data_IF_404991341053
#
_entry.id   IF_404991341053
#
_cell.length_a   1.000
_cell.length_b   1.000
_cell.length_c   1.000
_cell.angle_alpha   90.00
_cell.angle_beta   90.00
_cell.angle_gamma   90.00
#
_symmetry.space_group_name_H-M   'P 1'
#
loop_
_entity.id
_entity.type
_entity.pdbx_description
1 polymer ?
#
# COMPACT_ATOMS: atom_id res chain seq x y z
N UNK A 1 26.01 23.61 27.84
CA UNK A 1 26.84 22.74 27.51
C UNK A 1 25.96 22.68 26.02
N UNK A 2 26.67 22.60 25.06
CA UNK A 2 26.10 22.21 23.48
C UNK A 2 26.32 20.10 24.07
N UNK A 3 25.00 19.49 24.28
CA UNK A 3 25.15 18.17 23.50
C UNK A 3 26.12 18.27 22.40
N UNK A 4 27.18 17.14 22.25
CA UNK A 4 27.90 17.12 21.30
C UNK A 4 27.47 16.14 20.21
N UNK A 5 27.58 16.38 18.57
CA UNK A 5 27.17 15.82 17.63
C UNK A 5 27.84 14.49 17.72
N UNK A 6 28.52 14.14 18.61
CA UNK A 6 29.34 12.59 18.88
C UNK A 6 27.90 11.52 19.36
N UNK A 7 27.31 12.22 20.29
CA UNK A 7 26.28 11.59 20.85
C UNK A 7 25.11 11.72 20.13
N UNK A 8 24.96 12.20 19.09
CA UNK A 8 23.89 11.77 18.21
C UNK A 8 23.74 10.86 17.45
N UNK A 9 25.58 10.74 16.84
CA UNK A 9 25.73 9.55 16.39
C UNK A 9 25.69 8.06 17.13
N UNK A 10 26.37 8.33 18.32
CA UNK A 10 25.95 7.23 19.13
C UNK A 10 24.67 6.44 19.29
N UNK A 11 23.65 7.56 19.54
CA UNK A 11 22.03 6.71 19.21
C UNK A 11 21.33 6.89 18.05
N UNK A 12 21.84 7.46 17.22
CA UNK A 12 21.43 6.97 16.09
C UNK A 12 21.99 5.59 15.37
N UNK A 13 22.88 5.52 15.63
CA UNK A 13 23.78 4.04 15.10
C UNK A 13 22.91 3.01 16.04
N UNK A 14 22.82 3.07 17.38
CA UNK A 14 21.47 1.64 17.56
C UNK A 14 20.46 1.49 17.06
N UNK A 15 20.02 2.78 16.73
CA UNK A 15 18.16 2.71 16.07
C UNK A 15 18.54 2.46 14.41
N UNK A 16 19.58 2.91 13.89
CA UNK A 16 19.65 2.07 12.50
C UNK A 16 20.20 0.87 12.54
N UNK A 17 20.60 0.58 13.68
CA UNK A 17 21.68 -0.85 13.39
C UNK A 17 20.20 -1.63 14.20
N UNK A 18 19.25 -1.84 15.03
CA UNK A 18 18.37 -2.26 15.24
C UNK A 18 17.76 -2.91 13.84
N UNK A 19 17.38 -1.10 13.23
CA UNK A 19 16.68 -1.48 12.04
C UNK A 19 17.43 -2.29 10.95
N UNK A 20 18.31 -2.19 10.78
CA UNK A 20 19.22 -3.13 9.70
C UNK A 20 19.64 -4.62 10.50
N UNK A 21 19.10 -4.84 11.67
CA UNK A 21 19.27 -6.05 12.75
C UNK A 21 17.61 -6.63 12.07
N UNK A 22 16.84 -6.01 12.58
CA UNK A 22 15.67 -6.24 12.13
C UNK A 22 15.61 -6.84 10.84
N UNK A 23 15.52 -5.85 9.85
CA UNK A 23 16.04 -5.74 8.15
C UNK A 23 16.29 -7.14 7.72
N UNK A 24 17.50 -7.02 8.56
CA UNK A 24 18.52 -8.33 8.34
C UNK A 24 17.88 -9.95 9.03
N UNK A 25 17.23 -9.81 9.93
CA UNK A 25 16.67 -11.01 10.29
C UNK A 25 15.22 -11.06 9.31
N UNK A 26 14.48 -10.07 8.80
CA UNK A 26 13.69 -10.20 8.14
C UNK A 26 14.49 -10.89 6.41
N UNK A 27 15.41 -10.44 6.39
CA UNK A 27 15.81 -11.17 4.82
C UNK A 27 16.58 -12.18 5.19
N UNK A 28 16.99 -12.84 6.30
CA UNK A 28 17.30 -13.83 6.97
C UNK A 28 16.45 -15.06 7.17
N UNK A 29 15.44 -14.64 7.53
CA UNK A 29 13.94 -15.32 7.67
C UNK A 29 13.48 -16.64 6.19
N UNK A 30 14.31 -15.89 5.05
CA UNK A 30 13.82 -16.48 3.78
C UNK A 30 14.58 -17.38 3.60
N UNK A 31 16.24 -17.48 4.18
CA UNK A 31 17.13 -18.28 3.45
C UNK A 31 17.23 -19.59 4.45
N UNK A 32 16.25 -20.18 5.37
CA UNK A 32 16.71 -21.36 6.13
C UNK A 32 15.75 -22.46 5.42
N UNK A 33 16.76 -23.08 4.20
CA UNK A 33 17.12 -24.33 3.53
C UNK A 33 15.60 -25.36 3.58
N UNK A 34 15.05 -24.73 2.73
CA UNK A 34 14.20 -25.70 1.85
C UNK A 34 14.38 -25.10 -0.26
N UNK A 35 15.24 -25.87 -0.61
CA UNK A 35 15.41 -25.92 -2.34
C UNK A 35 13.67 -25.06 -2.83
N UNK A 36 14.16 -23.70 -2.57
CA UNK A 36 12.99 -23.19 -3.43
C UNK A 36 13.30 -22.65 -4.65
N UNK A 37 11.96 -23.27 -5.66
CA UNK A 37 12.77 -23.53 -7.09
C UNK A 37 12.99 -21.95 -7.55
N UNK A 38 14.12 -21.79 -8.19
CA UNK A 38 14.00 -20.31 -9.09
C UNK A 38 12.58 -20.07 -9.86
N UNK A 39 12.37 -18.52 -9.18
CA UNK A 39 11.57 -18.06 -10.17
C UNK A 39 11.23 -17.97 -11.62
N UNK A 40 10.36 -18.99 -11.74
CA UNK A 40 10.06 -19.07 -13.50
C UNK A 40 9.10 -18.21 -14.04
N UNK A 41 9.35 -17.28 -14.46
CA UNK A 41 8.67 -16.55 -15.72
C UNK A 41 7.86 -17.55 -16.81
N UNK A 42 6.22 -17.18 -16.49
CA UNK A 42 5.83 -18.09 -17.41
C UNK A 42 5.54 -17.26 -19.09
N UNK A 43 5.88 -17.64 -20.37
CA UNK A 43 5.89 -16.28 -21.00
C UNK A 43 4.68 -16.80 -22.12
N UNK A 44 4.27 -18.16 -22.05
CA UNK A 44 3.38 -18.49 -23.46
C UNK A 44 2.12 -19.12 -22.49
N UNK A 45 0.74 -18.76 -23.10
CA UNK A 45 -0.36 -19.52 -22.87
C UNK A 45 0.06 -20.76 -22.14
N UNK A 46 0.37 -21.61 -23.52
CA UNK A 46 0.57 -23.47 -23.43
C UNK A 46 1.55 -23.56 -22.34
N UNK A 47 2.28 -22.79 -21.73
CA UNK A 47 3.37 -22.91 -20.32
C UNK A 47 2.10 -22.64 -19.07
N UNK A 48 1.76 -22.00 -18.99
CA UNK A 48 0.42 -21.80 -17.89
C UNK A 48 -0.43 -22.71 -18.10
N UNK A 49 -1.23 -22.82 -19.15
CA UNK A 49 -2.18 -24.41 -19.39
C UNK A 49 -1.66 -25.72 -18.69
N UNK A 50 -0.10 -25.67 -19.01
CA UNK A 50 0.76 -27.13 -18.68
C UNK A 50 0.51 -27.14 -17.20
N UNK A 51 0.52 -26.43 -16.20
CA UNK A 51 0.52 -26.10 -14.90
C UNK A 51 -0.61 -26.73 -13.88
N UNK A 52 -1.99 -26.83 -15.21
CA UNK A 52 -3.09 -27.31 -14.46
C UNK A 52 -3.81 -28.54 -15.72
N UNK A 53 -2.97 -29.32 -16.26
CA UNK A 53 -3.24 -30.37 -16.99
C UNK A 53 -4.13 -31.02 -16.50
N UNK A 54 -3.60 -31.40 -15.32
CA UNK A 54 -4.79 -32.58 -14.81
C UNK A 54 -5.60 -32.67 -13.76
N UNK A 55 -6.13 -30.86 -13.74
CA UNK A 55 -7.41 -30.70 -13.63
C UNK A 55 -8.46 -30.27 -14.29
N UNK A 56 -9.45 -29.97 -14.04
CA UNK A 56 -10.79 -29.34 -14.92
C UNK A 56 -10.55 -27.87 -14.77
N UNK A 57 -10.41 -26.86 -15.87
CA UNK A 57 -10.47 -26.00 -16.70
C UNK A 57 -11.67 -25.01 -15.52
N UNK A 58 -12.49 -25.62 -16.21
CA UNK A 58 -13.74 -24.81 -15.38
C UNK A 58 -13.77 -24.73 -13.35
N UNK A 59 -13.22 -25.49 -12.56
CA UNK A 59 -12.90 -26.05 -11.68
C UNK A 59 -12.12 -25.00 -11.00
N UNK A 60 -11.18 -24.47 -11.99
CA UNK A 60 -9.87 -23.65 -11.50
C UNK A 60 -10.23 -22.36 -11.67
N UNK A 61 -10.90 -22.17 -13.02
CA UNK A 61 -12.10 -20.65 -12.78
C UNK A 61 -12.56 -20.09 -12.46
N UNK A 62 -13.52 -21.18 -12.06
CA UNK A 62 -14.49 -20.86 -10.24
C UNK A 62 -13.65 -20.44 -8.99
N UNK A 63 -12.41 -21.40 -8.84
CA UNK A 63 -11.70 -20.87 -7.66
C UNK A 63 -10.94 -19.42 -8.21
N UNK A 64 -10.70 -18.69 -9.17
CA UNK A 64 -10.15 -17.97 -9.58
C UNK A 64 -11.12 -16.51 -9.64
N UNK A 65 -12.53 -16.91 -9.92
CA UNK A 65 -13.61 -16.35 -9.57
C UNK A 65 -13.92 -15.68 -8.25
N UNK A 66 -13.71 -17.03 -7.18
CA UNK A 66 -13.93 -16.94 -6.12
C UNK A 66 -12.78 -16.20 -5.01
N UNK A 67 -11.56 -16.31 -5.58
CA UNK A 67 -10.44 -15.40 -5.18
C UNK A 67 -10.96 -13.97 -5.50
N UNK A 68 -10.83 -13.36 -6.99
CA UNK A 68 -11.18 -12.09 -7.27
C UNK A 68 -12.55 -11.82 -6.25
N UNK A 69 -13.44 -12.13 -5.99
CA UNK A 69 -14.80 -11.69 -5.57
C UNK A 69 -14.35 -11.38 -4.02
N UNK A 70 -13.29 -12.34 -3.14
CA UNK A 70 -13.06 -12.45 -1.97
C UNK A 70 -11.87 -10.83 -2.01
N UNK A 71 -11.34 -10.75 -3.27
CA UNK A 71 -10.33 -9.78 -2.77
C UNK A 71 -11.65 -7.89 -3.24
N UNK A 72 -11.91 -8.42 -4.15
CA UNK A 72 -13.07 -7.23 -3.98
C UNK A 72 -14.10 -6.71 -2.62
N UNK A 73 -14.13 -7.71 -1.87
CA UNK A 73 -15.16 -7.83 -0.95
C UNK A 73 -13.73 -7.01 0.25
N UNK A 74 -12.38 -7.83 0.57
CA UNK A 74 -11.42 -7.39 1.35
C UNK A 74 -10.99 -6.15 1.35
N UNK A 75 -11.03 -5.79 -0.24
CA UNK A 75 -10.46 -4.25 -0.62
C UNK A 75 -11.63 -3.00 -0.25
N UNK A 76 -12.98 -3.94 0.07
CA UNK A 76 -13.71 -2.50 0.99
C UNK A 76 -13.64 -2.98 2.63
N UNK A 77 -13.70 -3.93 2.89
CA UNK A 77 -13.35 -3.92 4.41
C UNK A 77 -12.13 -3.39 5.23
N UNK A 78 -11.08 -3.53 4.33
CA UNK A 78 -9.97 -2.63 4.28
C UNK A 78 -9.85 -0.63 4.68
N UNK A 79 -11.05 -0.57 3.61
CA UNK A 79 -11.27 0.82 3.03
C UNK A 79 -12.10 1.50 4.16
N UNK A 80 -12.94 0.99 4.81
CA UNK A 80 -13.98 1.32 6.04
C UNK A 80 -13.45 1.29 7.02
N UNK A 81 -12.13 0.03 7.49
CA UNK A 81 -11.40 0.50 8.66
C UNK A 81 -10.64 1.63 8.76
N UNK A 82 -9.86 1.79 7.85
CA UNK A 82 -9.05 2.99 7.80
C UNK A 82 -9.82 4.66 7.53
N UNK A 83 -10.93 4.30 6.83
CA UNK A 83 -11.72 5.27 5.82
C UNK A 83 -12.32 5.98 8.14
N UNK A 84 -13.08 4.63 8.85
CA UNK A 84 -13.23 5.00 10.25
C UNK A 84 -11.99 5.74 10.86
N UNK A 85 -11.00 5.33 11.09
CA UNK A 85 -10.33 5.48 12.01
C UNK A 85 -9.51 7.15 11.45
N UNK A 86 -9.46 7.65 10.37
CA UNK A 86 -9.29 8.59 9.95
C UNK A 86 -10.31 9.40 10.27
N UNK A 87 -11.73 9.17 10.18
CA UNK A 87 -12.81 9.81 10.76
C UNK A 87 -12.58 10.49 11.92
N UNK A 88 -12.49 9.59 13.03
CA UNK A 88 -12.06 9.85 14.54
C UNK A 88 -11.09 10.57 14.54
N UNK A 89 -9.43 10.25 13.68
CA UNK A 89 -8.80 11.47 13.96
C UNK A 89 -8.61 12.78 13.70
N UNK A 90 -9.42 13.07 12.58
CA UNK A 90 -9.92 14.29 11.72
C UNK A 90 -11.02 14.85 13.57
N UNK A 91 -12.07 13.88 13.89
CA UNK A 91 -12.59 14.18 15.01
C UNK A 91 -12.09 15.36 16.39
N UNK A 92 -11.22 14.22 16.37
CA UNK A 92 -10.30 14.26 17.52
C UNK A 92 -9.13 15.74 17.61
N UNK A 93 -8.80 16.06 16.03
CA UNK A 93 -7.87 16.95 15.94
C UNK A 93 -8.91 18.29 15.80
N UNK A 94 -9.92 18.46 15.33
CA UNK A 94 -10.44 19.51 15.02
C UNK A 94 -11.11 20.16 16.67
N UNK A 95 -11.33 18.94 17.45
CA UNK A 95 -11.84 19.29 19.09
C UNK A 95 -10.53 19.63 19.68
N UNK A 96 -9.57 18.89 19.33
CA UNK A 96 -8.31 19.55 20.09
C UNK A 96 -7.63 20.92 19.73
N UNK A 97 -7.95 21.11 18.51
CA UNK A 97 -7.53 22.65 17.57
C UNK A 97 -8.84 23.67 18.45
N UNK A 98 -9.86 23.40 18.02
CA UNK A 98 -10.55 24.63 18.68
C UNK A 98 -10.50 24.77 20.14
N UNK A 99 -9.91 24.39 21.00
CA UNK A 99 -9.90 24.35 22.07
C UNK A 99 -8.33 25.07 22.63
N UNK A 100 -7.66 24.91 21.33
CA UNK A 100 -6.13 25.82 21.56
C UNK A 100 -6.13 27.00 21.85
N UNK A 101 -5.39 27.56 23.11
CA UNK A 101 -4.88 28.25 23.10
C UNK A 101 -3.68 28.72 23.31
N UNK A 102 -3.06 29.63 23.22
CA UNK A 102 -1.65 30.25 23.30
C UNK A 102 -0.83 29.37 24.80
N UNK A 103 -1.80 29.69 25.66
CA UNK A 103 -0.77 29.15 26.94
C UNK A 103 -1.23 27.49 27.31
N UNK A 104 -2.20 26.93 26.19
CA UNK A 104 -2.59 25.40 26.18
C UNK A 104 -1.55 24.48 25.87
N UNK A 105 -0.25 24.48 26.67
CA UNK A 105 0.96 23.61 25.75
C UNK A 105 0.21 21.80 25.83
N UNK A 106 -0.45 21.29 26.97
CA UNK A 106 -1.17 20.34 26.44
C UNK A 106 -2.00 19.55 25.22
N UNK A 107 -3.04 20.85 24.99
CA UNK A 107 -3.66 21.12 23.93
C UNK A 107 -2.93 20.46 22.64
N UNK A 108 -1.71 21.65 22.69
CA UNK A 108 -0.50 21.68 21.48
C UNK A 108 0.12 20.15 21.27
N UNK A 109 0.43 19.69 22.11
CA UNK A 109 1.16 18.33 22.29
C UNK A 109 0.07 17.31 21.67
N UNK A 110 -1.54 17.46 22.23
CA UNK A 110 -2.29 16.48 21.27
C UNK A 110 -2.91 16.52 19.79
N UNK A 111 -2.62 18.14 19.63
CA UNK A 111 -2.80 18.46 18.45
C UNK A 111 -1.70 17.91 17.45
N UNK A 112 -0.66 18.26 17.71
CA UNK A 112 0.67 17.65 17.36
C UNK A 112 0.78 16.23 17.24
N UNK A 113 0.58 15.38 17.98
CA UNK A 113 0.40 14.20 18.28
C UNK A 113 -0.81 13.34 17.47
N UNK A 114 -2.05 14.14 17.12
CA UNK A 114 -2.84 14.01 16.18
C UNK A 114 -2.61 13.68 14.65
N UNK A 115 -1.59 15.13 14.58
CA UNK A 115 -1.53 15.31 12.77
C UNK A 115 0.00 14.06 12.61
N UNK A 116 0.78 13.72 13.65
CA UNK A 116 1.44 12.30 13.58
C UNK A 116 0.53 11.42 12.46
N UNK A 117 -0.09 10.94 13.49
CA UNK A 117 -1.14 9.71 13.65
C UNK A 117 -2.23 9.88 12.01
N UNK A 118 -2.44 11.12 12.32
CA UNK A 118 -3.18 11.29 10.35
C UNK A 118 -1.97 10.80 9.40
N UNK A 119 -0.86 11.05 9.58
CA UNK A 119 -0.05 10.56 8.65
C UNK A 119 0.49 9.32 8.15
N UNK A 120 0.30 8.69 9.36
CA UNK A 120 0.92 7.54 10.12
C UNK A 120 -0.38 6.58 8.56
N UNK A 121 -1.71 7.01 9.35
CA UNK A 121 -2.85 6.46 8.74
C UNK A 121 -3.14 6.36 7.45
N UNK A 122 -2.73 7.75 6.58
CA UNK A 122 -3.29 7.89 5.10
C UNK A 122 -1.61 7.59 4.33
N UNK A 123 -0.73 7.44 4.78
CA UNK A 123 -0.20 6.67 4.22
C UNK A 123 -0.07 5.28 4.17
N UNK A 124 -0.18 4.61 5.34
CA UNK A 124 -0.72 2.97 5.79
C UNK A 124 -1.97 2.81 4.95
N UNK A 125 -3.09 3.80 4.52
CA UNK A 125 -3.75 3.48 4.09
C UNK A 125 -3.67 3.58 2.32
N UNK A 126 -3.16 4.45 1.69
CA UNK A 126 -2.65 4.87 0.55
C UNK A 126 -1.48 3.18 -0.07
N UNK A 127 -0.80 2.78 0.89
CA UNK A 127 0.18 1.35 0.56
C UNK A 127 -0.82 0.42 0.49
N UNK A 128 -1.89 0.01 1.24
CA UNK A 128 -2.67 -1.11 1.40
C UNK A 128 -3.57 -1.11 0.15
N UNK A 129 -4.21 0.24 -0.18
CA UNK A 129 -4.83 0.14 -1.35
C UNK A 129 -4.00 0.11 -2.83
N UNK A 130 -2.41 0.25 -2.94
CA UNK A 130 -1.88 -0.41 -3.64
C UNK A 130 -1.50 -1.82 -3.76
N UNK A 131 -1.24 -2.32 -2.49
CA UNK A 131 -1.33 -3.66 -2.62
C UNK A 131 -2.76 -4.71 -2.89
N UNK A 132 -3.86 -3.81 -2.56
CA UNK A 132 -4.94 -4.75 -2.92
C UNK A 132 -5.06 -4.86 -4.72
N UNK A 133 -5.03 -3.15 -5.28
CA UNK A 133 -4.65 -3.49 -6.53
C UNK A 133 -3.87 -4.41 -7.32
N UNK A 134 -2.39 -5.00 -6.49
CA UNK A 134 -2.13 -5.18 -7.33
C UNK A 134 -2.72 -6.83 -7.01
N UNK A 135 -3.18 -7.17 -5.98
CA UNK A 135 -3.85 -8.81 -6.34
C UNK A 135 -4.81 -8.63 -7.18
N UNK A 136 -6.07 -7.72 -7.18
CA UNK A 136 -7.16 -7.72 -7.74
C UNK A 136 -6.56 -7.91 -9.31
N UNK A 137 -5.76 -7.20 -9.98
CA UNK A 137 -5.12 -7.07 -11.08
C UNK A 137 -4.85 -8.59 -11.46
N UNK A 138 -3.68 -9.57 -10.53
CA UNK A 138 -3.46 -10.38 -10.24
C UNK A 138 -4.42 -11.66 -10.72
N UNK A 139 -5.67 -11.60 -10.08
CA UNK A 139 -6.86 -12.47 -10.56
C UNK A 139 -7.22 -12.34 -11.79
N UNK A 140 -7.72 -11.05 -12.13
CA UNK A 140 -8.15 -10.64 -13.33
C UNK A 140 -7.60 -11.01 -14.56
N UNK A 141 -6.08 -11.04 -14.10
CA UNK A 141 -5.62 -11.52 -15.17
C UNK A 141 -5.78 -13.15 -15.86
N UNK A 142 -5.73 -13.87 -14.02
CA UNK A 142 -6.02 -15.57 -14.21
C UNK A 142 -7.26 -15.49 -14.52
N UNK A 143 -8.02 -14.89 -14.60
CA UNK A 143 -9.28 -14.98 -15.18
C UNK A 143 -9.64 -14.97 -16.44
N UNK A 144 -8.88 -13.64 -17.06
CA UNK A 144 -9.46 -13.54 -19.12
C UNK A 144 -8.33 -14.58 -19.38
N UNK A 145 -7.62 -15.27 -19.02
CA UNK A 145 -6.70 -15.92 -19.76
C UNK A 145 -7.82 -17.35 -19.69
N UNK A 146 -7.90 -17.91 -18.53
CA UNK A 146 -9.32 -18.93 -18.08
C UNK A 146 -10.51 -19.37 -18.82
N UNK A 147 -10.85 -17.75 -18.76
CA UNK A 147 -12.64 -17.70 -19.56
C UNK A 147 -12.30 -17.68 -20.71
N UNK A 148 -10.74 -17.46 -21.71
CA UNK A 148 -10.81 -17.54 -23.22
C UNK A 148 -10.83 -18.96 -23.58
N UNK A 149 -10.22 -20.15 -22.37
CA UNK A 149 -10.82 -21.56 -22.80
C UNK A 149 -11.92 -22.17 -22.79
N UNK A 150 -12.69 -21.55 -21.53
CA UNK A 150 -13.48 -22.68 -21.13
C UNK A 150 -14.80 -21.51 -21.81
N UNK A 151 -15.19 -20.14 -21.56
CA UNK A 151 -16.55 -19.74 -22.11
C UNK A 151 -16.29 -18.50 -22.99
N UNK A 152 -15.06 -18.25 -23.64
CA UNK A 152 -15.35 -17.16 -24.26
C UNK A 152 -14.63 -15.82 -23.62
N UNK A 153 -14.66 -15.02 -24.22
CA UNK A 153 -13.99 -13.38 -24.07
C UNK A 153 -15.19 -12.73 -23.06
N UNK A 154 -15.88 -13.47 -22.46
CA UNK A 154 -16.86 -12.41 -21.70
C UNK A 154 -16.82 -11.39 -20.65
N UNK A 155 -15.27 -11.33 -20.25
CA UNK A 155 -14.63 -10.07 -19.25
C UNK A 155 -14.26 -9.29 -19.91
N UNK A 156 -13.41 -9.54 -21.27
CA UNK A 156 -12.41 -8.56 -22.09
C UNK A 156 -13.62 -7.95 -23.04
N UNK A 157 -14.90 -8.12 -23.55
CA UNK A 157 -15.82 -7.86 -24.01
C UNK A 157 -16.56 -6.37 -23.35
N UNK A 158 -15.80 -5.16 -23.39
CA UNK A 158 -17.02 -3.99 -22.62
C UNK A 158 -17.49 -3.51 -23.73
N UNK A 159 -18.69 -3.01 -23.48
CA UNK A 159 -19.19 -1.66 -24.20
C UNK A 159 -17.97 -0.45 -24.88
N UNK A 160 -18.04 -0.12 -26.08
CA UNK A 160 -17.45 0.34 -26.71
C UNK A 160 -17.18 1.93 -26.34
N UNK A 161 -15.90 2.46 -26.55
CA UNK A 161 -15.42 3.33 -25.87
C UNK A 161 -16.25 4.28 -26.51
N UNK A 162 -16.35 4.87 -27.77
CA UNK A 162 -17.03 5.87 -28.63
C UNK A 162 -18.91 5.86 -27.73
N UNK A 163 -19.56 4.72 -27.51
CA UNK A 163 -20.51 4.78 -26.63
C UNK A 163 -20.58 5.93 -25.31
N UNK A 164 -19.50 5.92 -24.43
CA UNK A 164 -19.24 6.64 -23.12
C UNK A 164 -18.56 7.81 -23.38
N UNK A 165 -17.25 8.14 -24.59
CA UNK A 165 -16.73 8.83 -24.85
C UNK A 165 -17.39 10.23 -25.88
N UNK A 166 -18.82 10.70 -25.99
CA UNK A 166 -19.28 11.17 -26.56
C UNK A 166 -19.82 12.79 -25.51
N UNK A 167 -19.20 13.56 -26.00
CA UNK A 167 -19.25 14.97 -24.81
C UNK A 167 -20.29 15.26 -24.48
N UNK A 168 -21.83 15.09 -25.09
CA UNK A 168 -23.64 14.81 -23.96
C UNK A 168 -22.90 14.30 -22.93
N UNK A 169 -22.76 12.87 -23.37
CA UNK A 169 -22.82 12.10 -21.79
C UNK A 169 -21.34 12.27 -20.71
N UNK A 170 -20.53 12.64 -20.75
CA UNK A 170 -19.79 13.16 -20.01
C UNK A 170 -19.98 14.34 -19.06
N UNK A 171 -20.71 14.95 -20.12
CA UNK A 171 -21.48 16.46 -19.46
C UNK A 171 -23.24 16.12 -18.38
N UNK A 172 -22.95 14.66 -18.51
CA UNK A 172 -24.26 14.23 -17.59
C UNK A 172 -23.84 13.61 -16.35
N UNK A 173 -24.15 14.29 -15.32
CA UNK A 173 -23.62 13.63 -14.55
C UNK A 173 -24.42 12.65 -13.52
N UNK A 174 -25.56 12.25 -14.28
CA UNK A 174 -26.02 10.59 -13.90
C UNK A 174 -25.75 9.41 -14.44
N UNK A 175 -24.61 9.80 -16.10
CA UNK A 175 -24.67 9.22 -17.45
C UNK A 175 -23.28 7.68 -16.51
N UNK A 176 -23.76 6.70 -16.70
CA UNK A 176 -22.31 5.66 -16.60
C UNK A 176 -20.98 6.14 -17.63
N UNK A 177 -19.65 5.70 -16.51
CA UNK A 177 -18.52 5.99 -17.11
C UNK A 177 -17.29 5.01 -16.23
N UNK A 178 -16.54 4.54 -17.08
CA UNK A 178 -15.91 3.65 -16.86
C UNK A 178 -14.53 4.24 -15.93
N UNK A 179 -14.65 4.41 -14.96
CA UNK A 179 -13.81 5.08 -13.57
C UNK A 179 -13.43 3.56 -12.94
N UNK A 180 -11.84 3.91 -12.88
CA UNK A 180 -11.53 2.76 -11.80
C UNK A 180 -11.93 3.46 -10.44
N UNK A 181 -12.79 2.24 -9.76
CA UNK A 181 -12.46 3.09 -8.24
C UNK A 181 -11.49 2.98 -7.48
N UNK A 182 -10.63 1.83 -7.25
CA UNK A 182 -9.11 1.91 -7.19
C UNK A 182 -8.23 3.20 -7.37
N UNK A 183 -8.33 3.73 -8.49
CA UNK A 183 -7.64 5.08 -8.88
C UNK A 183 -8.15 6.26 -8.43
N UNK A 184 -9.30 6.21 -7.96
CA UNK A 184 -10.28 7.54 -7.49
C UNK A 184 -9.81 7.57 -5.70
N UNK A 185 -9.63 5.71 -5.09
CA UNK A 185 -9.54 6.17 -3.80
C UNK A 185 -8.05 6.28 -3.30
N UNK A 186 -7.02 5.99 -4.88
CA UNK A 186 -5.19 6.20 -4.54
C UNK A 186 -5.18 7.69 -4.48
N UNK A 187 -6.00 8.44 -5.53
CA UNK A 187 -6.09 10.34 -5.51
C UNK A 187 -6.76 10.57 -4.37
N UNK A 188 -7.71 9.84 -3.60
CA UNK A 188 -8.13 10.53 -2.70
C UNK A 188 -7.27 10.47 -0.97
N UNK A 189 -6.62 8.99 -1.31
CA UNK A 189 -5.53 9.14 0.24
C UNK A 189 -4.34 9.91 -0.19
N UNK A 190 -3.90 10.25 -1.77
CA UNK A 190 -2.97 11.14 -1.34
C UNK A 190 -3.52 12.59 -1.04
N UNK A 191 -4.58 12.60 -1.44
CA UNK A 191 -5.31 14.52 -1.06
C UNK A 191 -5.17 14.57 0.44
N UNK A 192 -5.65 13.78 1.40
CA UNK A 192 -5.69 13.48 2.75
C UNK A 192 -4.08 13.20 3.28
N UNK A 193 -3.10 12.70 2.75
CA UNK A 193 -2.02 13.15 3.19
C UNK A 193 -1.36 14.60 2.77
N UNK A 194 -1.65 14.66 1.72
CA UNK A 194 -1.30 16.28 1.26
C UNK A 194 -1.75 17.48 2.76
N UNK A 195 -3.47 16.97 3.21
CA UNK A 195 -4.02 17.54 3.84
C UNK A 195 -3.59 17.70 5.22
N UNK A 196 -2.83 16.58 6.08
CA UNK A 196 -2.64 16.16 7.01
C UNK A 196 -0.95 17.52 7.63
N UNK A 197 -0.41 16.62 6.11
CA UNK A 197 1.12 17.68 6.07
C UNK A 197 0.89 19.15 6.04
N UNK A 198 -0.14 20.00 5.57
CA UNK A 198 -0.41 20.99 5.22
C UNK A 198 -0.94 21.40 6.87
N UNK A 199 -1.57 20.77 7.71
CA UNK A 199 -1.92 20.97 8.85
C UNK A 199 -1.24 20.86 10.19
N UNK A 200 0.03 19.98 9.74
CA UNK A 200 1.22 20.29 10.33
C UNK A 200 2.18 21.06 9.94
N UNK A 201 2.15 21.57 9.01
CA UNK A 201 2.68 23.02 8.88
C UNK A 201 2.49 23.95 9.63
N UNK A 202 1.20 24.20 9.07
CA UNK A 202 0.27 25.29 10.28
C UNK A 202 0.51 25.06 11.53
N UNK A 203 0.81 24.19 12.08
CA UNK A 203 0.75 23.93 13.63
C UNK A 203 2.00 24.29 13.91
N UNK A 204 3.21 23.59 13.27
CA UNK A 204 4.81 23.90 13.46
C UNK A 204 4.95 25.40 12.93
N UNK A 205 4.25 26.01 12.18
CA UNK A 205 4.96 27.61 12.04
C UNK A 205 3.74 28.36 13.24
N UNK A 206 3.03 28.21 13.27
CA UNK A 206 1.94 28.85 14.31
C UNK A 206 2.23 28.89 16.17
N UNK A 207 3.00 27.71 15.88
CA UNK A 207 2.78 26.96 17.51
C UNK A 207 3.92 26.51 18.00
N UNK A 208 5.39 25.91 17.23
CA UNK A 208 6.20 25.77 17.35
C UNK A 208 7.23 26.41 16.73
N UNK A 209 7.46 27.89 16.96
CA UNK A 209 8.64 28.63 16.95
C UNK A 209 9.41 28.39 17.06
N UNK A 210 10.44 28.07 16.38
CA UNK A 210 11.34 27.46 16.09
C UNK A 210 12.44 28.08 16.88
N UNK A 211 12.55 27.60 18.37
CA UNK A 211 13.64 27.14 18.78
C UNK A 211 13.59 25.43 18.62
N UNK A 212 14.73 25.06 18.53
CA UNK A 212 15.19 23.63 18.52
C UNK A 212 15.06 23.51 19.93
N UNK A 213 14.12 23.36 20.21
CA UNK A 213 13.92 22.59 21.90
C UNK A 213 14.68 21.18 21.90
N UNK A 214 15.44 20.92 22.82
CA UNK A 214 16.18 19.79 22.98
C UNK A 214 15.60 18.79 21.99
N UNK A 215 16.94 17.69 22.26
CA UNK A 215 16.19 16.47 21.56
C UNK A 215 15.58 15.39 22.28
N UNK A 216 15.29 15.64 23.61
CA UNK A 216 14.11 15.08 24.41
C UNK A 216 12.99 15.98 24.53
N UNK A 217 12.59 16.76 24.02
CA UNK A 217 11.38 17.63 23.75
C UNK A 217 10.15 16.18 23.03
N UNK A 218 9.06 16.53 23.51
CA UNK A 218 8.37 15.53 23.55
C UNK A 218 7.32 15.43 21.47
N UNK A 219 7.90 17.04 21.21
CA UNK A 219 7.64 17.11 19.74
C UNK A 219 8.62 16.44 18.87
N UNK A 220 10.22 16.78 19.26
CA UNK A 220 10.84 16.18 18.65
C UNK A 220 11.07 14.42 18.92
N UNK A 221 10.51 13.89 19.79
CA UNK A 221 10.30 12.47 20.09
C UNK A 221 9.44 11.68 18.75
N UNK A 222 7.61 12.50 19.04
CA UNK A 222 6.72 12.11 17.96
C UNK A 222 7.24 12.66 16.71
N UNK A 223 8.09 13.54 16.70
CA UNK A 223 8.13 13.79 14.99
C UNK A 223 9.06 12.75 14.74
N UNK A 224 10.58 12.01 15.49
CA UNK A 224 11.22 10.88 14.56
C UNK A 224 10.35 10.18 14.87
N UNK A 225 9.62 9.48 15.59
CA UNK A 225 8.94 8.38 15.48
C UNK A 225 8.30 7.95 14.79
N UNK A 226 7.32 9.32 14.11
CA UNK A 226 6.35 9.39 12.88
C UNK A 226 6.93 9.32 11.79
N UNK A 227 8.26 9.69 11.50
CA UNK A 227 9.44 9.83 10.24
C UNK A 227 9.90 7.84 10.24
N UNK A 228 10.14 7.65 10.95
CA UNK A 228 10.84 6.06 11.14
C UNK A 228 9.44 5.30 10.68
N UNK A 229 8.29 5.73 11.24
CA UNK A 229 7.14 4.41 11.27
C UNK A 229 6.49 5.04 9.52
N UNK A 230 6.88 5.70 9.07
CA UNK A 230 6.68 6.71 7.90
C UNK A 230 7.54 5.67 7.09
N UNK A 231 8.71 5.65 7.15
CA UNK A 231 9.99 4.98 6.44
C UNK A 231 9.63 3.78 6.54
N UNK A 232 9.57 3.06 7.65
CA UNK A 232 9.76 1.57 7.85
C UNK A 232 8.24 0.92 7.11
N UNK A 233 6.69 1.65 7.11
CA UNK A 233 6.22 1.30 6.29
C UNK A 233 6.34 1.37 4.63
N UNK A 234 7.20 2.36 4.10
CA UNK A 234 7.46 2.81 3.03
C UNK A 234 8.65 1.09 2.48
N UNK A 235 9.48 1.23 3.45
CA UNK A 235 10.83 0.39 3.22
C UNK A 235 9.97 -0.99 2.99
N UNK A 236 9.86 -1.58 4.15
CA UNK A 236 8.75 -2.99 4.82
C UNK A 236 7.82 -3.15 3.06
N UNK A 237 7.44 -1.87 2.42
CA UNK A 237 6.51 -1.73 1.46
C UNK A 237 7.22 -2.42 0.26
N UNK A 238 8.27 -2.25 0.02
CA UNK A 238 9.16 -1.95 -0.76
C UNK A 238 10.12 -3.67 -1.03
N UNK A 239 10.23 -3.96 0.01
CA UNK A 239 10.87 -5.69 0.32
C UNK A 239 10.71 -6.51 -0.44
N UNK A 240 9.54 -6.69 -1.29
CA UNK A 240 8.86 -7.45 -2.49
C UNK A 240 9.23 -7.16 -3.87
N UNK A 241 9.79 -6.12 -4.23
CA UNK A 241 10.03 -5.38 -5.15
C UNK A 241 10.92 -6.31 -5.95
N UNK A 242 12.53 -6.70 -5.27
CA UNK A 242 13.41 -6.86 -6.34
C UNK A 242 13.50 -8.24 -6.84
N UNK A 243 12.65 -8.88 -5.78
CA UNK A 243 12.59 -10.50 -6.91
C UNK A 243 11.36 -10.46 -7.69
N UNK A 244 10.90 -9.60 -8.00
CA UNK A 244 9.80 -9.53 -8.94
C UNK A 244 9.90 -8.63 -9.99
N UNK A 245 11.07 -7.43 -10.35
CA UNK A 245 11.51 -6.44 -11.42
C UNK A 245 12.66 -6.34 -11.68
N UNK A 246 13.73 -7.31 -11.66
CA UNK A 246 14.69 -7.33 -11.36
C UNK A 246 15.20 -7.84 -12.83
N UNK A 247 14.21 -8.62 -14.11
CA UNK A 247 13.95 -8.71 -15.28
C UNK A 247 12.93 -8.85 -16.21
N UNK A 248 12.52 -7.98 -16.89
CA UNK A 248 11.42 -8.38 -17.86
C UNK A 248 11.15 -6.62 -18.95
N UNK A 249 11.93 -6.17 -19.66
CA UNK A 249 11.99 -5.29 -20.67
C UNK A 249 12.51 -6.23 -21.66
N UNK A 250 11.46 -6.62 -22.32
CA UNK A 250 11.10 -7.16 -23.64
C UNK A 250 9.84 -7.46 -24.02
N UNK A 251 9.01 -7.30 -24.89
CA UNK A 251 7.94 -6.60 -25.80
C UNK A 251 7.45 -8.45 -26.27
N UNK A 252 6.29 -8.18 -25.94
CA UNK A 252 4.86 -9.46 -26.03
C UNK A 252 4.87 -10.83 -24.84
N UNK A 253 4.31 -11.25 -24.26
CA UNK A 253 3.73 -12.28 -23.77
C UNK A 253 3.59 -11.95 -22.28
N UNK A 254 2.23 -12.96 -21.90
CA UNK A 254 1.98 -12.80 -20.51
C UNK A 254 2.54 -13.04 -19.26
N UNK A 255 2.88 -11.62 -18.61
CA UNK A 255 3.63 -11.83 -17.65
C UNK A 255 3.11 -11.94 -16.41
N UNK A 256 3.35 -13.65 -16.10
CA UNK A 256 3.29 -14.12 -14.91
C UNK A 256 4.48 -14.82 -14.10
N UNK A 257 4.68 -14.70 -13.11
CA UNK A 257 6.34 -15.05 -12.23
C UNK A 257 5.35 -16.19 -11.09
N UNK A 258 5.62 -17.38 -11.72
CA UNK A 258 5.44 -18.40 -10.48
C UNK A 258 6.36 -18.06 -9.29
N UNK A 259 6.07 -17.85 -8.68
CA UNK A 259 6.90 -18.16 -7.04
C UNK A 259 7.06 -19.58 -6.52
N UNK A 260 8.59 -20.02 -6.32
CA UNK A 260 8.82 -21.35 -6.18
C UNK A 260 8.01 -22.48 -5.36
N UNK A 261 8.28 -23.60 -5.56
CA UNK A 261 7.49 -24.44 -5.05
C UNK A 261 8.44 -24.88 -4.17
N UNK A 262 8.30 -25.66 -3.13
CA UNK A 262 8.96 -26.25 -2.20
C UNK A 262 8.82 -27.55 -2.64
N UNK A 263 9.63 -28.12 -2.74
CA UNK A 263 9.19 -30.11 -3.08
C UNK A 263 8.89 -30.90 -2.01
N UNK A 264 7.50 -30.79 -1.72
CA UNK A 264 7.30 -31.78 -0.95
C UNK A 264 7.84 -32.85 -1.02
N UNK A 265 8.34 -33.73 -0.42
CA UNK A 265 8.80 -35.02 -0.37
C UNK A 265 7.88 -35.84 -0.98
N UNK A 266 8.25 -36.41 -2.17
CA UNK A 266 7.84 -37.33 -2.78
C UNK A 266 7.54 -38.92 -2.14
N UNK A 267 6.51 -39.19 -1.51
CA UNK A 267 6.46 -40.66 -0.85
C UNK A 267 4.79 -40.66 -0.82
#
# INVERSE_FOLDING_TARGET
MKPDCLFLLLFLLPALFIFFWIAGIFRKRDTNNNQVLPIKEIKTETEYFDLFKESKLEDILKEVYNARRFEIDMYWKRTNYYWTMLVAVFAGYFVAFSNLNSSNEQGLKVVFFLNCFGIIFSTSWYLVNRGSKYWQMNWEKHAEILEGKVYGHLYKTNVSQGYYFKFKKFTNLTSPYPYSVTKINQVLNFFVIIMWLSLLYYTATNYLVIGVESFGSFYSIVGYVTILAVAALVLLTLTGKESIFSKSQDETHLLFTRRGITKDSSV
#
